data_IF_861759143356
#
_entry.id   IF_861759143356
#
_cell.length_a   1.000
_cell.length_b   1.000
_cell.length_c   1.000
_cell.angle_alpha   90.00
_cell.angle_beta   90.00
_cell.angle_gamma   90.00
#
_symmetry.space_group_name_H-M   'P 1'
#
loop_
_entity.id
_entity.type
_entity.pdbx_description
1 polymer ?
#
# COMPACT_ATOMS: atom_id res chain seq x y z
N UNK A 1 -8.14 1.83 -7.68
CA UNK A 1 -8.00 0.73 -6.71
C UNK A 1 -8.67 -0.39 -6.59
N UNK A 2 -8.66 -1.70 -6.40
CA UNK A 2 -9.33 -2.53 -5.54
C UNK A 2 -8.96 -2.37 -4.31
N UNK A 3 -10.01 -2.77 -3.40
CA UNK A 3 -9.72 -2.47 -1.72
C UNK A 3 -8.86 -3.44 -1.42
N UNK A 4 -8.44 -4.42 -1.59
CA UNK A 4 -7.42 -5.79 -1.63
C UNK A 4 -5.70 -4.49 -1.58
N UNK A 5 -5.81 -4.10 -2.80
CA UNK A 5 -4.54 -3.88 -3.71
C UNK A 5 -4.22 -2.24 -2.75
N UNK A 6 -5.83 -1.15 -2.46
CA UNK A 6 -5.41 -0.41 -1.13
C UNK A 6 -4.95 -0.38 -0.31
N UNK A 7 -5.23 -1.86 0.87
CA UNK A 7 -4.67 -1.87 2.12
C UNK A 7 -3.31 -2.54 1.98
N UNK A 8 -2.56 -3.18 1.10
CA UNK A 8 -1.16 -3.37 0.80
C UNK A 8 0.02 -2.18 0.29
N UNK A 9 -0.94 -1.50 -0.42
CA UNK A 9 -0.16 0.16 -1.13
C UNK A 9 -0.21 0.70 0.20
N UNK A 10 -1.37 0.63 1.10
CA UNK A 10 -0.75 1.35 2.57
C UNK A 10 0.58 0.69 3.56
N UNK A 11 0.15 -0.03 3.52
CA UNK A 11 1.38 -0.89 4.06
C UNK A 11 2.85 -0.33 3.43
N UNK A 12 2.79 -0.65 2.08
CA UNK A 12 3.79 -0.23 1.20
C UNK A 12 4.19 1.38 1.65
N UNK A 13 3.19 1.95 1.41
CA UNK A 13 3.55 3.62 1.69
C UNK A 13 4.44 3.63 3.42
N UNK A 14 3.37 2.98 4.47
CA UNK A 14 4.11 3.45 5.55
C UNK A 14 5.87 3.04 5.25
N UNK A 15 5.99 1.48 5.17
CA UNK A 15 7.14 1.08 4.89
C UNK A 15 8.04 2.17 4.00
N UNK A 16 7.70 2.51 3.27
CA UNK A 16 8.65 3.31 2.26
C UNK A 16 9.02 4.86 2.90
N UNK A 17 8.04 5.77 4.11
CA UNK A 17 8.20 6.54 4.17
C UNK A 17 8.79 6.40 5.64
N UNK A 18 8.42 5.49 6.18
CA UNK A 18 8.97 5.42 7.93
C UNK A 18 10.06 4.76 7.97
N UNK A 19 10.78 3.88 7.08
CA UNK A 19 11.40 2.91 6.58
C UNK A 19 11.69 1.53 7.91
N UNK A 20 10.39 1.42 7.95
CA UNK A 20 9.69 0.57 9.79
C UNK A 20 9.29 -0.42 9.07
N UNK A 21 8.90 -1.86 9.15
CA UNK A 21 8.76 -2.57 8.47
C UNK A 21 7.09 -2.93 9.25
N UNK A 22 6.43 -3.20 8.83
CA UNK A 22 4.99 -3.30 9.93
C UNK A 22 4.21 -4.74 9.95
N UNK A 23 3.66 -4.99 11.14
CA UNK A 23 3.33 -6.41 11.13
C UNK A 23 1.68 -6.61 11.36
N UNK A 24 0.98 -5.28 10.97
CA UNK A 24 -0.59 -5.26 10.57
C UNK A 24 -1.04 -4.15 10.50
N UNK A 25 -2.10 -4.35 9.53
CA UNK A 25 -3.26 -2.62 8.87
C UNK A 25 -4.19 -2.69 9.84
N UNK A 26 -5.06 -1.81 10.34
CA UNK A 26 -6.23 -1.63 10.55
C UNK A 26 -6.74 -0.56 9.56
N UNK A 27 -7.81 -1.22 8.80
CA UNK A 27 -8.95 -0.99 7.50
C UNK A 27 -10.03 -0.15 8.52
N UNK A 28 -9.98 1.58 8.08
CA UNK A 28 -10.98 2.25 9.12
C UNK A 28 -12.59 1.93 7.95
N UNK A 29 -12.28 1.16 6.59
CA UNK A 29 -13.82 1.40 5.76
C UNK A 29 -14.30 -0.12 6.16
N UNK A 30 -13.37 -1.20 6.08
CA UNK A 30 -14.19 -2.44 6.57
C UNK A 30 -14.07 -3.01 7.92
N UNK A 31 -13.28 -2.17 9.06
CA UNK A 31 -13.21 -2.36 10.21
C UNK A 31 -12.51 -3.61 10.72
N UNK A 32 -11.37 -3.70 11.15
CA UNK A 32 -10.60 -4.35 11.71
C UNK A 32 -9.02 -4.61 11.30
N UNK A 33 -7.89 -5.15 12.23
CA UNK A 33 -7.03 -5.97 11.67
C UNK A 33 -6.46 -6.72 10.84
N UNK A 34 -5.61 -6.54 9.97
CA UNK A 34 -5.36 -6.95 9.12
C UNK A 34 -3.48 -8.10 9.33
N UNK A 35 -3.18 -8.72 9.40
CA UNK A 35 -1.96 -9.74 9.54
C UNK A 35 -1.05 -8.65 8.26
N UNK A 36 0.16 -8.45 8.70
CA UNK A 36 0.82 -8.44 7.84
C UNK A 36 2.56 -8.79 7.87
N UNK A 37 3.03 -9.32 6.96
CA UNK A 37 4.60 -9.55 6.91
C UNK A 37 4.78 -8.98 5.92
N UNK A 38 6.50 -8.12 6.36
CA UNK A 38 7.05 -6.92 4.97
C UNK A 38 8.21 -7.19 5.63
N UNK A 39 9.11 -7.36 3.82
CA UNK A 39 10.52 -7.26 3.97
C UNK A 39 10.87 -6.20 3.28
N UNK A 40 12.23 -5.39 3.69
CA UNK A 40 12.50 -3.96 3.18
C UNK A 40 14.03 -4.19 3.53
N UNK A 41 14.44 -4.16 2.16
CA UNK A 41 16.10 -4.27 1.97
C UNK A 41 16.64 -3.45 0.44
N UNK A 42 17.46 -2.44 0.72
CA UNK A 42 17.86 -1.44 0.01
C UNK A 42 16.51 -1.19 -0.58
N UNK A 43 16.57 -1.22 -2.06
CA UNK A 43 15.34 -1.05 -2.90
C UNK A 43 14.27 -1.96 -3.18
N UNK A 44 14.33 -3.17 -2.46
CA UNK A 44 13.30 -4.22 -2.32
C UNK A 44 12.61 -4.35 -1.62
N UNK A 45 11.31 -4.38 -1.90
CA UNK A 45 9.94 -4.01 -1.03
C UNK A 45 9.24 -5.20 -1.12
N UNK A 46 8.93 -6.33 -0.32
CA UNK A 46 8.21 -7.35 -0.24
C UNK A 46 6.60 -6.74 0.87
N UNK A 47 4.72 -7.24 0.38
CA UNK A 47 4.44 -6.40 1.34
C UNK A 47 3.31 -8.27 0.95
N UNK A 48 3.29 -9.19 1.94
CA UNK A 48 2.44 -10.35 1.89
C UNK A 48 1.16 -10.24 2.98
N UNK A 49 -0.18 -9.58 2.70
CA UNK A 49 -1.13 -9.75 3.02
C UNK A 49 -1.97 -11.41 3.09
N UNK A 50 -2.29 -11.65 4.06
CA UNK A 50 -2.79 -12.83 5.01
C UNK A 50 -4.28 -13.11 4.34
N UNK A 51 -4.73 -11.49 4.02
CA UNK A 51 -6.32 -11.85 3.97
C UNK A 51 -6.47 -12.47 2.44
N UNK A 52 -5.78 -12.08 1.86
CA UNK A 52 -5.56 -12.19 0.12
C UNK A 52 -4.84 -13.27 0.15
N UNK A 53 -3.35 -13.55 0.60
CA UNK A 53 -2.36 -14.52 0.74
C UNK A 53 -1.50 -14.36 -0.50
N UNK A 54 -1.66 -12.76 -0.98
CA UNK A 54 -0.77 -13.31 -1.81
C UNK A 54 0.18 -11.79 -1.47
N UNK A 55 1.25 -11.44 -2.50
CA UNK A 55 1.77 -10.58 -2.33
C UNK A 55 1.85 -9.29 -3.35
N UNK A 56 2.47 -8.06 -2.63
CA UNK A 56 2.98 -6.92 -3.24
C UNK A 56 4.26 -6.90 -3.17
N UNK A 57 5.27 -6.77 -4.47
CA UNK A 57 6.66 -6.84 -4.10
C UNK A 57 7.03 -6.45 -5.39
N UNK A 58 8.85 -5.70 -5.53
CA UNK A 58 9.21 -5.58 -5.85
C UNK A 58 10.22 -4.82 -5.96
N UNK A 59 10.93 -4.21 -6.87
CA UNK A 59 11.69 -2.65 -6.60
C UNK A 59 11.14 -1.45 -7.43
N UNK A 60 11.12 -0.71 -6.07
CA UNK A 60 10.57 -0.02 -5.93
C UNK A 60 11.21 1.22 -6.94
N UNK A 61 10.75 2.05 -7.85
CA UNK A 61 9.08 2.69 -8.10
C UNK A 61 7.93 1.47 -8.60
N UNK A 62 8.26 0.39 -8.68
CA UNK A 62 7.20 -0.37 -9.10
C UNK A 62 6.95 -1.98 -8.52
N UNK A 63 6.15 -2.05 -8.16
CA UNK A 63 5.30 -3.02 -7.09
C UNK A 63 4.77 -4.12 -7.98
N UNK A 64 5.32 -5.35 -8.02
CA UNK A 64 3.50 -5.92 -8.64
C UNK A 64 2.77 -7.02 -7.71
N UNK A 65 2.23 -6.67 -8.14
CA UNK A 65 0.85 -7.36 -7.41
C UNK A 65 0.14 -8.48 -8.37
N UNK A 66 0.45 -9.57 -6.99
CA UNK A 66 0.00 -10.84 -7.90
C UNK A 66 -1.31 -11.19 -7.53
N UNK A 67 -2.64 -10.90 -6.74
CA UNK A 67 -3.21 -10.63 -6.89
C UNK A 67 -4.34 -10.30 -8.27
N UNK A 68 -3.86 -9.30 -8.59
CA UNK A 68 -4.75 -8.55 -9.56
C UNK A 68 -3.50 -8.94 -11.38
N UNK A 69 -2.30 -9.44 -10.86
CA UNK A 69 -1.50 -9.93 -12.04
C UNK A 69 -0.76 -8.60 -12.43
N UNK A 70 -0.67 -7.20 -12.05
CA UNK A 70 -0.74 -6.20 -12.32
C UNK A 70 0.48 -5.01 -11.81
N UNK A 71 1.01 -4.19 -12.37
CA UNK A 71 1.64 -3.25 -11.55
C UNK A 71 1.45 -2.58 -10.35
N UNK A 72 1.78 -2.03 -9.59
CA UNK A 72 1.43 -1.06 -8.97
C UNK A 72 2.81 0.08 -8.80
N UNK A 73 2.62 1.23 -9.07
CA UNK A 73 3.75 2.06 -9.55
C UNK A 73 4.03 3.22 -8.14
N UNK A 74 4.83 3.92 -7.67
CA UNK A 74 4.65 4.29 -6.30
C UNK A 74 5.71 5.12 -6.06
N UNK A 75 5.50 6.55 -6.56
CA UNK A 75 6.80 7.56 -6.10
C UNK A 75 6.60 8.47 -5.09
N UNK A 76 7.32 8.14 -4.28
CA UNK A 76 7.36 8.80 -2.91
C UNK A 76 8.46 10.46 -2.93
N UNK A 77 7.69 11.23 -2.66
CA UNK A 77 8.23 12.69 -2.40
C UNK A 77 7.92 13.00 -0.33
N UNK A 78 9.04 12.84 0.00
CA UNK A 78 8.75 13.19 1.49
C UNK A 78 7.72 12.35 2.23
N UNK A 79 6.57 12.69 2.67
CA UNK A 79 5.81 11.76 3.53
C UNK A 79 4.33 11.23 2.35
N UNK A 80 5.00 11.99 1.40
CA UNK A 80 3.57 11.43 0.44
C UNK A 80 4.02 10.68 -0.71
N UNK A 81 2.83 9.90 -1.44
CA UNK A 81 3.07 9.46 -2.64
C UNK A 81 2.29 9.48 -3.58
N UNK A 82 2.68 9.47 -4.83
CA UNK A 82 1.89 9.79 -5.41
C UNK A 82 1.81 8.54 -6.88
N UNK A 83 1.00 7.60 -7.07
CA UNK A 83 1.07 6.19 -7.87
C UNK A 83 0.08 5.78 -9.14
N UNK A 84 0.15 4.79 -9.30
CA UNK A 84 -0.96 4.45 -11.03
C UNK A 84 -0.91 2.83 -10.38
N UNK A 85 -2.00 2.57 -10.43
CA UNK A 85 -2.61 0.83 -10.02
C UNK A 85 -3.16 0.49 -11.61
N UNK A 86 -2.15 -0.15 -12.41
CA UNK A 86 -2.21 -0.63 -13.85
C UNK A 86 -3.68 -1.46 -13.70
N UNK A 87 -3.76 -2.36 -12.86
CA UNK A 87 -5.22 -2.88 -12.87
C UNK A 87 -6.00 -2.75 -13.22
N UNK A 88 -6.65 -0.95 -12.80
CA UNK A 88 -7.61 -0.04 -12.34
C UNK A 88 -7.43 0.64 -13.68
N UNK A 89 -6.20 1.28 -13.96
CA UNK A 89 -5.81 2.01 -14.86
C UNK A 89 -5.98 3.17 -14.17
N UNK A 90 -6.17 3.75 -12.98
CA UNK A 90 -6.23 4.92 -12.37
C UNK A 90 -4.96 5.33 -11.12
N UNK A 91 -5.01 6.33 -11.06
CA UNK A 91 -3.84 7.15 -9.95
C UNK A 91 -4.54 7.04 -8.80
N UNK A 92 -3.42 7.19 -7.72
CA UNK A 92 -3.97 7.46 -6.15
C UNK A 92 -3.00 8.41 -5.67
N UNK A 93 -3.65 8.62 -4.74
CA UNK A 93 -1.96 9.22 -3.59
C UNK A 93 -2.59 9.18 -2.09
N UNK A 94 -1.06 8.91 -1.19
CA UNK A 94 -1.16 8.88 -0.30
C UNK A 94 -0.04 9.90 0.24
N UNK A 95 -0.30 10.04 1.94
CA UNK A 95 0.05 10.55 2.93
C UNK A 95 -0.16 10.19 4.20
N UNK A 96 1.52 9.85 4.39
CA UNK A 96 1.68 8.88 5.33
C UNK A 96 1.94 9.90 6.73
N UNK A 97 1.74 10.01 8.07
CA UNK A 97 1.86 10.66 9.09
C UNK A 97 1.92 9.79 10.49
N UNK A 98 3.37 9.04 10.63
CA UNK A 98 3.59 7.94 11.35
C UNK A 98 3.03 6.73 10.81
N UNK A 99 2.60 6.40 12.13
CA UNK A 99 1.47 5.38 11.76
C UNK A 99 0.15 5.40 10.77
N UNK A 100 -0.37 6.72 10.46
CA UNK A 100 -1.97 6.84 9.92
C UNK A 100 -1.40 7.41 8.80
N UNK A 101 -1.88 6.60 7.43
CA UNK A 101 -1.82 6.41 5.97
C UNK A 101 -3.46 6.67 5.39
N UNK A 102 -3.25 7.91 4.34
CA UNK A 102 -4.49 8.12 3.97
C UNK A 102 -4.71 8.49 2.70
N UNK A 103 -5.34 7.38 1.65
CA UNK A 103 -4.56 7.17 0.05
C UNK A 103 -6.20 7.79 -0.20
N UNK A 104 -6.21 9.15 -1.03
CA UNK A 104 -6.96 9.29 -1.81
C UNK A 104 -6.86 8.69 -3.47
N UNK A 105 -8.16 7.57 -3.72
CA UNK A 105 -8.67 6.52 -4.47
C UNK A 105 -9.20 7.54 -6.13
N UNK A 106 -8.53 7.88 -6.85
CA UNK A 106 -9.07 8.69 -8.17
C UNK A 106 -10.11 7.97 -8.62
N UNK A 107 -10.16 6.06 -8.67
CA UNK A 107 -11.47 5.50 -9.06
C UNK A 107 -12.38 5.58 -8.83
N UNK A 108 -12.61 5.75 -7.34
CA UNK A 108 -13.73 5.85 -6.32
C UNK A 108 -13.99 7.55 -5.75
N UNK A 109 -13.03 8.06 -6.27
CA UNK A 109 -12.83 9.56 -5.74
C UNK A 109 -13.50 9.93 -4.13
N UNK A 110 -12.69 8.94 -3.52
CA UNK A 110 -13.01 9.00 -2.09
C UNK A 110 -11.22 8.67 -1.32
N UNK A 111 -11.75 9.03 -0.07
CA UNK A 111 -10.51 8.73 0.80
C UNK A 111 -10.55 7.66 1.65
N UNK A 112 -9.77 7.32 1.67
CA UNK A 112 -9.28 6.19 2.52
C UNK A 112 -8.64 5.37 3.83
N UNK A 113 -8.67 5.34 4.68
CA UNK A 113 -7.62 5.71 6.26
C UNK A 113 -7.38 3.95 6.59
N UNK A 114 -6.41 4.32 7.10
CA UNK A 114 -5.55 3.10 7.63
C UNK A 114 -4.79 3.38 8.98
N UNK A 115 -4.75 2.48 9.69
CA UNK A 115 -3.27 2.48 11.08
C UNK A 115 -2.79 1.41 10.53
N UNK A 116 -1.53 1.67 10.73
CA UNK A 116 -0.07 0.71 10.33
C UNK A 116 0.90 0.59 11.26
N UNK A 117 0.67 -0.83 12.01
CA UNK A 117 1.79 -1.24 12.91
C UNK A 117 2.67 -1.97 12.36
#
# INVERSE_FOLDING_TARGET
MIADVRRAVAVASYVMVTNRVASSVFDFTNGGYHPMSVSHTGNFLSVYDYQRSNYLSGYLPNLFDYSTASYVNMMMSGNTINGFDYHTATYFSVTVNAGNVTIFDYQMAQYYMYSVN
#
